data_IF_969165622224
#
_entry.id   IF_969165622224
#
_cell.length_a   1.000
_cell.length_b   1.000
_cell.length_c   1.000
_cell.angle_alpha   90.00
_cell.angle_beta   90.00
_cell.angle_gamma   90.00
#
_symmetry.space_group_name_H-M   'P 1'
#
loop_
_entity.id
_entity.type
_entity.pdbx_description
1 polymer ?
#
# COMPACT_ATOMS: atom_id res chain seq x y z
N UNK A 1 -49.53 24.13 -18.31
CA UNK A 1 -48.77 25.65 -17.59
C UNK A 1 -47.10 25.23 -18.41
N UNK A 2 -46.48 26.47 -18.04
CA UNK A 2 -45.32 26.85 -18.61
C UNK A 2 -44.18 27.91 -17.51
N UNK A 3 -43.45 26.89 -17.19
CA UNK A 3 -42.08 27.14 -16.30
C UNK A 3 -41.03 28.46 -16.51
N UNK A 4 -40.77 29.18 -15.62
CA UNK A 4 -39.46 29.82 -16.07
C UNK A 4 -38.26 29.05 -15.53
N UNK A 5 -36.74 29.21 -16.36
CA UNK A 5 -35.68 28.51 -16.51
C UNK A 5 -35.47 28.27 -14.93
N UNK A 6 -35.68 29.08 -13.62
CA UNK A 6 -35.36 28.79 -12.31
C UNK A 6 -36.45 27.64 -12.10
N UNK A 7 -37.57 27.86 -11.96
CA UNK A 7 -38.98 27.09 -11.47
C UNK A 7 -38.43 26.04 -12.30
N UNK A 8 -37.95 25.47 -13.56
CA UNK A 8 -38.07 24.06 -14.06
C UNK A 8 -36.39 23.72 -13.49
N UNK A 9 -35.84 24.74 -13.03
CA UNK A 9 -34.63 24.41 -12.61
C UNK A 9 -34.83 23.56 -10.84
N UNK A 10 -35.89 24.33 -10.25
CA UNK A 10 -36.30 23.81 -9.31
C UNK A 10 -36.71 22.47 -8.80
N UNK A 11 -38.09 22.42 -9.68
CA UNK A 11 -38.75 21.23 -9.93
C UNK A 11 -38.06 19.59 -10.80
N UNK A 12 -36.74 20.02 -11.34
CA UNK A 12 -36.13 19.28 -11.83
C UNK A 12 -34.88 18.89 -10.68
N UNK A 13 -34.92 19.37 -9.56
CA UNK A 13 -34.06 19.51 -8.12
C UNK A 13 -32.15 19.77 -8.87
N UNK A 14 -32.51 20.52 -9.85
CA UNK A 14 -30.94 21.11 -10.04
C UNK A 14 -31.09 22.41 -10.03
N UNK A 15 -29.38 22.74 -11.14
CA UNK A 15 -29.30 24.40 -10.48
C UNK A 15 -29.64 25.17 -12.27
N UNK A 16 -29.71 26.32 -12.14
CA UNK A 16 -29.83 27.61 -13.47
C UNK A 16 -28.86 27.03 -14.05
N UNK A 17 -27.50 27.09 -13.35
CA UNK A 17 -25.94 26.77 -14.17
C UNK A 17 -26.11 25.40 -15.18
N UNK A 18 -26.97 24.86 -14.42
CA UNK A 18 -27.01 23.00 -15.26
C UNK A 18 -27.92 23.28 -15.98
N UNK A 19 -28.73 24.14 -16.08
CA UNK A 19 -29.86 23.91 -17.03
C UNK A 19 -29.35 24.51 -18.43
N UNK A 20 -28.75 25.65 -18.07
CA UNK A 20 -27.39 26.77 -19.00
C UNK A 20 -26.72 26.02 -19.34
N UNK A 21 -26.03 25.25 -19.03
CA UNK A 21 -25.01 24.07 -19.59
C UNK A 21 -25.50 23.00 -20.50
N UNK A 22 -26.88 22.36 -20.24
CA UNK A 22 -27.75 21.72 -20.58
C UNK A 22 -28.21 22.17 -22.53
N UNK A 23 -28.50 23.17 -22.22
CA UNK A 23 -28.78 24.10 -23.72
C UNK A 23 -27.22 24.32 -24.33
N UNK A 24 -26.75 24.90 -24.00
CA UNK A 24 -24.70 25.11 -24.58
C UNK A 24 -24.12 23.95 -24.93
N UNK A 25 -24.68 22.38 -24.32
CA UNK A 25 -24.12 21.33 -25.01
C UNK A 25 -25.39 20.74 -26.18
N UNK A 26 -26.42 21.49 -25.86
CA UNK A 26 -27.19 20.62 -26.93
C UNK A 26 -28.38 19.37 -26.59
N UNK A 27 -28.10 19.17 -25.22
CA UNK A 27 -28.91 18.26 -24.65
C UNK A 27 -30.46 18.97 -24.20
N UNK A 28 -30.82 19.86 -23.92
CA UNK A 28 -31.56 20.45 -23.43
C UNK A 28 -32.29 21.43 -25.04
N UNK A 29 -33.22 21.34 -25.39
CA UNK A 29 -33.88 22.59 -26.40
C UNK A 29 -34.20 24.10 -26.03
N UNK A 30 -33.57 24.73 -26.71
CA UNK A 30 -34.03 26.39 -26.22
C UNK A 30 -35.79 26.64 -26.14
N UNK A 31 -36.38 26.71 -25.10
CA UNK A 31 -38.16 27.07 -25.28
C UNK A 31 -38.46 28.65 -26.16
N UNK A 32 -39.30 28.31 -26.94
CA UNK A 32 -40.05 29.77 -26.98
C UNK A 32 -39.74 30.93 -26.29
N UNK A 33 -39.46 32.27 -26.86
CA UNK A 33 -39.27 33.06 -25.85
C UNK A 33 -40.91 33.89 -25.87
N UNK A 34 -41.27 34.34 -24.94
CA UNK A 34 -42.68 35.42 -24.84
C UNK A 34 -42.28 36.40 -25.43
N UNK A 35 -43.72 37.49 -25.65
CA UNK A 35 -43.71 38.47 -25.71
C UNK A 35 -42.96 39.39 -25.29
N UNK A 36 -42.90 39.51 -24.14
CA UNK A 36 -41.88 39.82 -22.82
C UNK A 36 -40.29 39.39 -23.13
N UNK A 37 -39.75 38.82 -23.27
CA UNK A 37 -38.29 38.16 -23.68
C UNK A 37 -37.99 37.36 -22.91
N UNK A 38 -39.04 36.46 -22.04
CA UNK A 38 -38.53 35.08 -21.18
C UNK A 38 -38.98 34.03 -21.59
N UNK A 39 -38.25 33.37 -21.34
CA UNK A 39 -38.26 32.01 -21.71
C UNK A 39 -39.69 30.61 -20.86
N UNK A 40 -39.85 30.21 -21.70
CA UNK A 40 -41.17 28.90 -21.70
C UNK A 40 -41.08 27.54 -21.77
N UNK A 41 -40.66 27.17 -20.84
CA UNK A 41 -40.63 25.65 -20.72
C UNK A 41 -42.04 24.96 -20.08
N UNK A 42 -42.10 23.95 -20.83
CA UNK A 42 -43.46 22.71 -21.22
C UNK A 42 -43.00 22.01 -20.29
N UNK A 43 -43.97 20.87 -20.34
CA UNK A 43 -44.09 19.38 -19.94
C UNK A 43 -42.48 18.44 -20.82
N UNK A 44 -41.87 18.78 -21.77
CA UNK A 44 -41.27 17.87 -22.39
C UNK A 44 -40.00 18.12 -22.23
N UNK A 45 -39.83 19.95 -21.56
CA UNK A 45 -38.86 20.03 -21.11
C UNK A 45 -38.35 19.58 -19.96
N UNK A 46 -38.95 19.75 -18.81
CA UNK A 46 -39.01 19.13 -17.66
C UNK A 46 -38.86 16.99 -17.69
N UNK A 47 -39.45 16.76 -18.30
CA UNK A 47 -39.79 15.63 -18.47
C UNK A 47 -38.01 14.74 -19.01
N UNK A 48 -37.65 15.80 -20.23
CA UNK A 48 -36.24 15.95 -20.72
C UNK A 48 -34.92 16.54 -19.58
N UNK A 49 -35.04 16.62 -18.90
CA UNK A 49 -34.30 17.68 -17.74
C UNK A 49 -34.03 16.45 -16.54
N UNK A 50 -35.51 15.73 -16.33
CA UNK A 50 -35.42 14.31 -15.51
C UNK A 50 -34.66 13.45 -15.80
N UNK A 51 -35.12 13.23 -17.16
CA UNK A 51 -33.98 12.20 -17.76
C UNK A 51 -32.31 12.17 -17.82
N UNK A 52 -32.64 13.22 -18.48
CA UNK A 52 -30.97 13.49 -18.08
C UNK A 52 -30.58 13.74 -16.89
N UNK A 53 -30.98 14.02 -15.53
CA UNK A 53 -30.66 14.31 -14.23
C UNK A 53 -30.57 12.59 -13.74
N UNK A 54 -31.62 11.81 -14.15
CA UNK A 54 -31.33 10.60 -13.55
C UNK A 54 -30.50 9.60 -14.29
N UNK A 55 -29.76 10.02 -15.35
CA UNK A 55 -29.06 9.40 -16.37
C UNK A 55 -27.23 9.77 -15.65
N UNK A 56 -27.47 10.89 -15.61
CA UNK A 56 -25.85 11.54 -14.83
C UNK A 56 -25.85 10.81 -13.47
N UNK A 57 -26.90 10.60 -12.91
CA UNK A 57 -27.04 10.35 -11.29
C UNK A 57 -26.65 8.88 -11.24
N UNK A 58 -26.93 8.36 -12.57
CA UNK A 58 -26.26 6.92 -12.53
C UNK A 58 -24.85 6.70 -13.52
N UNK A 59 -24.61 7.73 -13.74
CA UNK A 59 -23.09 7.88 -13.80
C UNK A 59 -22.82 7.82 -15.13
N UNK A 60 -23.99 8.06 -16.49
CA UNK A 60 -23.46 8.29 -17.70
C UNK A 60 -22.89 9.36 -18.03
N UNK A 61 -22.69 9.41 -19.07
CA UNK A 61 -21.60 11.15 -19.19
C UNK A 61 -22.83 11.86 -20.44
N UNK A 62 -22.93 13.35 -20.40
CA UNK A 62 -23.57 13.81 -21.20
C UNK A 62 -23.50 13.27 -22.37
N UNK A 63 -22.27 13.25 -22.98
CA UNK A 63 -22.26 12.44 -24.58
C UNK A 63 -23.12 11.45 -24.81
N UNK A 64 -22.86 10.11 -24.03
CA UNK A 64 -23.85 9.23 -24.00
C UNK A 64 -25.09 9.31 -23.86
N UNK A 65 -26.00 10.18 -22.95
CA UNK A 65 -26.80 10.52 -22.78
C UNK A 65 -27.34 11.04 -24.16
N UNK A 66 -26.71 12.48 -24.69
CA UNK A 66 -27.10 12.76 -26.33
C UNK A 66 -27.05 11.64 -27.31
N UNK A 67 -26.35 10.75 -27.72
CA UNK A 67 -26.63 9.55 -28.26
C UNK A 67 -27.67 8.64 -28.03
N UNK A 68 -28.11 8.59 -26.59
CA UNK A 68 -29.81 7.97 -26.48
C UNK A 68 -30.63 8.76 -26.82
N UNK A 69 -30.75 9.98 -27.76
CA UNK A 69 -31.63 11.05 -28.19
C UNK A 69 -32.48 11.47 -27.12
N UNK A 70 -33.21 11.99 -27.69
CA UNK A 70 -34.93 12.62 -26.96
C UNK A 70 -36.12 11.78 -26.67
N UNK A 71 -36.16 10.39 -27.59
CA UNK A 71 -36.75 9.40 -26.97
C UNK A 71 -36.70 7.93 -27.10
N UNK A 72 -36.99 7.62 -25.97
CA UNK A 72 -36.64 6.36 -24.96
C UNK A 72 -36.59 4.83 -25.67
N UNK A 73 -36.25 5.29 -27.18
CA UNK A 73 -35.65 4.29 -28.47
C UNK A 73 -34.31 3.43 -27.84
N UNK A 74 -34.72 2.49 -26.72
CA UNK A 74 -33.79 1.42 -26.83
C UNK A 74 -32.67 2.16 -25.71
N UNK A 75 -32.82 2.52 -24.82
CA UNK A 75 -31.38 2.46 -23.76
C UNK A 75 -31.42 1.50 -23.16
N UNK A 76 -31.83 0.47 -23.19
CA UNK A 76 -31.39 -1.15 -22.21
C UNK A 76 -30.07 -1.31 -22.70
N UNK A 77 -29.77 -1.46 -23.37
CA UNK A 77 -28.20 -1.71 -24.25
C UNK A 77 -26.95 -1.16 -22.86
N UNK A 78 -27.16 0.40 -23.57
CA UNK A 78 -26.63 0.93 -22.38
C UNK A 78 -26.72 1.18 -21.38
N UNK A 79 -27.67 0.65 -20.74
CA UNK A 79 -28.00 0.23 -19.10
C UNK A 79 -27.59 -0.64 -19.06
N UNK A 80 -27.52 -2.14 -19.67
CA UNK A 80 -26.74 -3.50 -19.30
C UNK A 80 -25.60 -3.03 -19.31
N UNK A 81 -24.55 -2.11 -20.57
CA UNK A 81 -23.66 -2.33 -20.27
C UNK A 81 -22.76 -0.87 -18.76
N UNK A 82 -23.44 -0.02 -19.06
CA UNK A 82 -23.41 0.68 -17.28
C UNK A 82 -23.31 -0.51 -16.32
N UNK A 83 -24.41 -1.18 -16.29
CA UNK A 83 -24.42 -2.20 -15.23
C UNK A 83 -23.55 -3.34 -15.41
N UNK A 84 -22.88 -3.56 -16.23
CA UNK A 84 -21.68 -4.52 -16.30
C UNK A 84 -20.49 -3.76 -15.93
N UNK A 85 -20.30 -2.77 -15.95
CA UNK A 85 -19.40 -1.78 -15.71
C UNK A 85 -19.33 -1.19 -14.42
N UNK A 86 -20.11 -1.70 -13.82
CA UNK A 86 -20.29 -0.94 -12.20
C UNK A 86 -19.88 -2.38 -11.14
N UNK A 87 -20.66 -3.49 -11.70
CA UNK A 87 -20.49 -4.71 -11.66
C UNK A 87 -19.14 -5.21 -11.29
N UNK A 88 -18.06 -5.02 -12.76
CA UNK A 88 -16.70 -5.53 -12.41
C UNK A 88 -15.79 -4.04 -11.80
N UNK A 89 -16.35 -2.93 -11.86
CA UNK A 89 -16.06 -2.04 -10.56
C UNK A 89 -16.00 -2.04 -9.46
N UNK A 90 -17.58 -2.70 -8.82
CA UNK A 90 -17.43 -3.38 -7.33
C UNK A 90 -16.73 -4.76 -6.98
N UNK A 91 -16.61 -5.83 -7.95
CA UNK A 91 -15.65 -6.71 -7.65
C UNK A 91 -13.75 -6.14 -7.46
N UNK A 92 -13.37 -5.23 -8.53
CA UNK A 92 -12.25 -5.01 -8.17
C UNK A 92 -12.59 -4.42 -6.96
N UNK A 93 -13.02 -2.94 -6.32
CA UNK A 93 -13.39 -2.73 -5.28
C UNK A 93 -13.00 -3.80 -3.81
N UNK A 94 -14.18 -4.74 -4.57
CA UNK A 94 -14.12 -5.59 -3.15
C UNK A 94 -12.80 -6.84 -3.18
N UNK A 95 -12.10 -7.28 -4.11
CA UNK A 95 -10.74 -7.14 -4.25
C UNK A 95 -9.50 -6.51 -3.70
N UNK A 96 -10.11 -5.43 -4.00
CA UNK A 96 -8.74 -4.40 -3.27
C UNK A 96 -9.16 -3.85 -1.47
N UNK A 97 -10.21 -4.49 -1.10
CA UNK A 97 -11.11 -4.24 0.25
C UNK A 97 -10.15 -5.41 0.90
N UNK A 98 -10.31 -6.79 0.51
CA UNK A 98 -9.24 -7.69 0.93
C UNK A 98 -8.26 -7.91 1.17
N UNK A 99 -7.47 -7.16 -0.32
CA UNK A 99 -5.85 -7.06 0.07
C UNK A 99 -5.82 -6.30 1.09
N UNK A 100 -6.63 -4.73 1.24
CA UNK A 100 -6.17 -4.06 2.31
C UNK A 100 -6.54 -4.49 3.65
N UNK A 101 -7.61 -5.18 3.53
CA UNK A 101 -7.73 -5.97 5.05
C UNK A 101 -6.45 -6.99 5.78
N UNK A 102 -5.79 -7.84 4.40
CA UNK A 102 -5.33 -8.83 4.53
C UNK A 102 -3.90 -7.97 5.46
N UNK A 103 -3.52 -6.78 4.68
CA UNK A 103 -2.31 -6.24 4.21
C UNK A 103 -2.54 -5.62 6.25
N UNK A 104 -3.77 -4.73 6.55
CA UNK A 104 -3.81 -3.97 7.28
C UNK A 104 -4.09 -5.07 9.22
N UNK A 105 -4.77 -6.61 8.92
CA UNK A 105 -4.79 -7.43 9.57
C UNK A 105 -3.84 -8.32 10.35
N UNK A 106 -2.76 -8.22 8.95
CA UNK A 106 -1.84 -8.98 9.39
C UNK A 106 -0.70 -8.11 10.13
N UNK A 107 -0.95 -6.72 10.28
CA UNK A 107 0.35 -5.86 10.75
C UNK A 107 1.67 -5.93 10.85
N UNK A 108 1.42 -6.99 9.29
CA UNK A 108 2.89 -7.54 8.53
C UNK A 108 3.54 -5.85 8.15
N UNK A 109 4.83 -5.61 8.94
CA UNK A 109 5.42 -4.77 8.19
C UNK A 109 5.45 -5.08 7.33
N UNK A 110 4.86 -3.74 6.26
CA UNK A 110 5.05 -3.45 5.03
C UNK A 110 6.05 -4.01 4.09
N UNK A 111 7.11 -3.93 4.75
CA UNK A 111 8.62 -3.97 4.29
C UNK A 111 9.32 -5.03 4.57
N UNK A 112 8.32 -6.10 4.89
CA UNK A 112 9.09 -7.52 5.08
C UNK A 112 8.02 -8.80 4.40
N UNK A 113 8.74 -9.57 4.00
CA UNK A 113 7.90 -10.81 3.02
C UNK A 113 6.82 -11.33 3.83
N UNK A 114 5.80 -11.78 3.64
CA UNK A 114 4.65 -12.40 4.20
C UNK A 114 4.92 -13.55 5.00
N UNK A 115 6.53 -14.80 4.47
CA UNK A 115 6.58 -15.74 5.36
C UNK A 115 7.46 -15.26 6.43
N UNK A 116 7.77 -14.00 6.34
CA UNK A 116 8.83 -13.79 7.82
C UNK A 116 7.94 -12.48 8.67
N UNK A 117 6.77 -12.19 8.10
CA UNK A 117 6.17 -11.22 8.70
C UNK A 117 5.67 -12.22 9.85
N UNK A 118 4.98 -13.64 9.85
CA UNK A 118 4.38 -14.59 10.75
C UNK A 118 5.64 -14.70 11.45
N UNK A 119 6.49 -15.40 10.81
CA UNK A 119 7.92 -15.06 11.51
C UNK A 119 8.07 -13.95 13.05
N UNK A 120 8.05 -12.73 12.63
CA UNK A 120 8.58 -11.84 13.36
C UNK A 120 7.45 -11.60 14.27
N UNK A 121 6.18 -11.79 14.02
CA UNK A 121 5.03 -10.92 14.74
C UNK A 121 4.52 -11.61 16.00
N UNK A 122 5.24 -12.50 16.71
CA UNK A 122 5.04 -13.16 17.93
C UNK A 122 6.28 -12.10 18.56
N UNK A 123 6.88 -11.05 18.31
CA UNK A 123 8.44 -10.92 18.71
C UNK A 123 7.89 -8.97 18.59
N UNK A 124 8.93 -8.47 19.73
CA UNK A 124 8.92 -6.90 19.82
C UNK A 124 10.06 -7.01 18.90
N UNK A 125 9.81 -6.60 18.04
CA UNK A 125 10.75 -5.73 16.80
C UNK A 125 11.44 -4.35 16.87
N UNK A 126 12.51 -3.91 16.40
CA UNK A 126 12.47 -2.33 16.26
C UNK A 126 12.20 -2.45 15.00
N UNK A 127 12.08 -0.90 14.40
CA UNK A 127 11.84 -0.64 13.03
C UNK A 127 13.26 -1.01 12.21
N UNK A 128 14.36 -0.97 13.10
CA UNK A 128 16.06 -1.52 12.28
C UNK A 128 16.04 -2.71 11.77
N UNK A 129 15.42 -3.47 13.34
CA UNK A 129 15.59 -4.51 13.05
C UNK A 129 14.56 -5.25 11.67
N UNK A 130 13.52 -4.99 11.61
CA UNK A 130 12.59 -5.33 10.67
C UNK A 130 12.79 -4.66 8.99
N UNK A 131 12.96 -3.81 8.96
CA UNK A 131 13.96 -3.66 7.80
C UNK A 131 15.59 -4.06 7.63
N UNK A 132 16.21 -5.02 8.95
CA UNK A 132 17.52 -5.25 8.26
C UNK A 132 16.69 -7.05 8.21
N UNK A 133 15.92 -7.50 8.61
CA UNK A 133 15.25 -9.02 8.28
C UNK A 133 14.95 -8.23 6.84
N UNK A 134 14.15 -7.30 6.56
CA UNK A 134 13.73 -7.61 4.79
C UNK A 134 14.76 -7.59 3.89
N UNK A 135 15.59 -6.96 4.42
CA UNK A 135 16.85 -7.17 3.36
C UNK A 135 17.65 -8.42 3.00
N UNK A 136 17.67 -9.07 4.31
CA UNK A 136 18.05 -10.33 4.50
C UNK A 136 17.35 -11.57 3.79
N UNK A 137 15.82 -11.11 3.84
CA UNK A 137 14.95 -12.04 3.32
C UNK A 137 15.13 -12.11 1.47
N UNK A 138 15.67 -10.97 1.21
CA UNK A 138 15.78 -10.80 -0.24
C UNK A 138 17.32 -11.47 -0.61
N UNK A 139 18.00 -11.45 0.10
CA UNK A 139 19.51 -11.98 -0.18
C UNK A 139 19.63 -13.71 -0.08
N UNK A 140 18.79 -14.78 0.83
CA UNK A 140 18.95 -15.86 1.25
C UNK A 140 18.47 -16.46 0.63
N UNK A 141 19.05 -17.93 0.69
CA UNK A 141 18.67 -19.10 -0.45
C UNK A 141 17.46 -19.17 0.37
N UNK A 142 16.38 -19.98 -0.40
CA UNK A 142 15.44 -20.57 0.66
C UNK A 142 15.37 -21.30 1.62
N UNK A 143 16.77 -22.21 1.80
CA UNK A 143 17.17 -22.91 3.13
C UNK A 143 18.08 -22.12 4.31
N UNK A 144 18.49 -21.11 3.21
CA UNK A 144 19.50 -19.85 4.65
C UNK A 144 17.99 -19.19 5.08
N UNK A 145 16.73 -18.82 4.38
CA UNK A 145 15.88 -18.36 4.53
C UNK A 145 14.81 -18.97 6.07
N UNK A 146 14.69 -20.46 5.56
CA UNK A 146 14.74 -21.53 6.89
C UNK A 146 14.96 -21.42 7.78
N UNK A 147 16.61 -21.31 8.08
CA UNK A 147 17.72 -21.16 9.33
C UNK A 147 17.03 -19.83 9.57
N UNK A 148 16.70 -18.68 9.12
CA UNK A 148 16.94 -17.18 9.45
C UNK A 148 15.41 -16.70 10.50
N UNK A 149 14.87 -17.70 9.79
CA UNK A 149 13.22 -18.10 10.06
C UNK A 149 12.94 -18.46 11.86
N UNK A 150 13.80 -19.49 11.62
CA UNK A 150 14.01 -20.40 13.04
C UNK A 150 14.73 -19.51 13.88
N UNK A 151 15.70 -18.87 13.19
CA UNK A 151 16.69 -18.20 14.56
C UNK A 151 15.85 -17.04 15.11
N UNK A 152 15.16 -16.34 13.76
CA UNK A 152 13.74 -15.13 14.55
C UNK A 152 13.15 -15.53 16.02
N UNK A 153 12.58 -17.32 16.11
CA UNK A 153 11.93 -17.38 16.64
C UNK A 153 12.43 -18.02 17.92
N UNK A 154 13.33 -17.84 17.77
CA UNK A 154 14.50 -18.09 19.31
C UNK A 154 15.29 -17.26 19.69
N UNK A 155 16.18 -16.30 19.23
CA UNK A 155 17.36 -15.19 18.96
C UNK A 155 16.57 -13.95 19.92
N UNK A 156 14.79 -13.00 20.25
CA UNK A 156 14.73 -12.58 20.43
C UNK A 156 14.33 -12.48 22.02
N UNK A 157 14.85 -13.25 22.87
CA UNK A 157 14.42 -13.49 23.74
C UNK A 157 15.77 -13.54 24.71
N UNK A 158 17.00 -13.35 23.98
CA UNK A 158 18.08 -12.94 25.01
C UNK A 158 18.21 -11.99 25.43
N UNK A 159 18.63 -11.36 26.55
CA UNK A 159 18.79 -10.20 27.48
C UNK A 159 19.86 -9.56 26.61
N UNK A 160 20.82 -9.98 25.97
CA UNK A 160 22.21 -9.08 25.20
C UNK A 160 21.83 -8.38 24.10
N UNK A 161 20.48 -9.01 23.59
CA UNK A 161 19.61 -8.68 22.42
C UNK A 161 18.65 -7.45 22.40
N UNK A 162 18.40 -7.41 23.85
CA UNK A 162 17.44 -6.46 24.55
C UNK A 162 18.50 -5.01 24.56
N UNK A 163 19.69 -5.64 25.36
CA UNK A 163 20.90 -4.45 25.94
C UNK A 163 21.25 -4.14 24.24
N UNK A 164 21.69 -4.61 23.08
CA UNK A 164 22.06 -4.12 21.50
C UNK A 164 20.76 -2.98 21.62
N UNK A 165 19.96 -3.01 21.46
CA UNK A 165 18.90 -2.67 20.29
C UNK A 165 18.72 -1.38 21.50
N UNK A 166 18.62 -1.33 23.11
CA UNK A 166 19.13 -0.09 23.71
C UNK A 166 20.35 0.82 23.47
N UNK A 167 21.36 0.47 23.10
CA UNK A 167 22.69 0.64 23.24
C UNK A 167 22.62 2.13 22.81
N UNK A 168 23.03 3.24 23.11
CA UNK A 168 22.94 4.56 22.83
C UNK A 168 23.95 5.06 22.21
N UNK A 169 23.79 5.94 21.28
CA UNK A 169 24.99 6.27 20.16
C UNK A 169 25.99 6.58 20.29
N UNK A 170 26.50 7.40 21.31
CA UNK A 170 27.62 8.07 22.29
C UNK A 170 28.28 6.73 23.71
N UNK A 171 27.63 5.55 22.99
CA UNK A 171 28.09 4.38 24.43
C UNK A 171 29.56 3.91 23.90
N UNK A 172 30.39 4.36 25.43
CA UNK A 172 31.46 4.32 25.60
C UNK A 172 32.51 2.77 24.99
N UNK A 173 33.70 2.77 24.75
CA UNK A 173 34.15 2.22 24.03
C UNK A 173 34.19 0.65 24.66
N UNK A 174 34.57 0.70 26.33
CA UNK A 174 34.49 -0.20 27.41
C UNK A 174 32.87 -1.17 27.18
N UNK A 175 31.96 -0.57 27.24
CA UNK A 175 30.57 -0.56 26.88
C UNK A 175 30.38 -1.77 25.87
N UNK A 176 30.69 -1.05 24.37
CA UNK A 176 30.30 -2.07 23.04
C UNK A 176 31.37 -2.89 23.28
N UNK A 177 32.24 -2.78 23.56
CA UNK A 177 33.07 -4.26 24.24
C UNK A 177 32.77 -5.27 24.83
N UNK A 178 32.32 -5.10 25.84
CA UNK A 178 31.72 -5.78 26.85
C UNK A 178 30.26 -6.33 26.66
N UNK A 179 29.67 -5.80 25.48
CA UNK A 179 28.51 -5.80 24.74
C UNK A 179 29.10 -6.93 23.82
N UNK A 180 29.71 -6.80 23.02
CA UNK A 180 30.20 -7.79 22.55
C UNK A 180 30.68 -9.34 22.76
N UNK A 181 31.10 -9.30 23.37
CA UNK A 181 32.02 -10.01 24.08
C UNK A 181 30.85 -11.16 24.99
N UNK A 182 30.13 -10.49 25.30
CA UNK A 182 28.36 -11.12 26.10
C UNK A 182 27.70 -11.79 24.81
N UNK A 183 27.44 -11.27 23.66
CA UNK A 183 26.89 -11.44 22.45
C UNK A 183 27.35 -12.79 21.79
N UNK A 184 28.83 -12.92 21.84
CA UNK A 184 29.71 -13.92 21.28
C UNK A 184 29.49 -14.88 21.69
N UNK A 185 29.21 -15.57 22.61
CA UNK A 185 28.55 -17.16 22.95
C UNK A 185 27.51 -17.28 22.15
N UNK A 186 26.31 -16.22 22.22
CA UNK A 186 24.89 -16.44 21.83
C UNK A 186 25.21 -16.70 20.11
N UNK A 187 25.50 -16.14 19.67
CA UNK A 187 26.19 -15.58 18.24
C UNK A 187 26.92 -16.81 17.84
N UNK A 188 28.12 -17.30 18.47
CA UNK A 188 28.42 -18.81 17.68
C UNK A 188 27.63 -19.74 18.02
N UNK A 189 27.04 -20.12 18.91
CA UNK A 189 25.76 -21.45 19.26
C UNK A 189 25.00 -21.43 17.74
N UNK A 190 24.36 -19.94 17.74
CA UNK A 190 23.51 -19.66 16.47
C UNK A 190 23.75 -20.07 15.29
N UNK A 191 25.54 -19.66 14.95
CA UNK A 191 25.73 -20.24 13.73
C UNK A 191 26.23 -21.89 13.76
N UNK A 192 26.02 -22.18 14.48
CA UNK A 192 26.42 -23.91 14.90
C UNK A 192 25.05 -24.52 14.30
N UNK A 193 23.89 -24.47 15.18
CA UNK A 193 22.93 -24.56 14.97
C UNK A 193 22.13 -24.61 13.84
N UNK A 194 22.46 -23.14 12.91
CA UNK A 194 21.87 -22.71 11.72
C UNK A 194 23.31 -22.08 10.55
N UNK A 195 23.38 -23.58 10.09
CA UNK A 195 24.72 -23.91 9.04
C UNK A 195 24.10 -22.91 7.78
N UNK A 196 23.04 -22.99 7.64
CA UNK A 196 22.57 -22.39 6.00
C UNK A 196 22.20 -20.74 6.63
N UNK A 197 22.30 -20.09 7.81
CA UNK A 197 21.86 -18.87 7.83
C UNK A 197 23.13 -17.78 6.61
N UNK A 198 24.21 -18.27 6.42
CA UNK A 198 24.99 -17.55 5.65
C UNK A 198 24.74 -17.94 3.87
N UNK A 199 23.58 -18.95 3.64
CA UNK A 199 23.39 -19.21 2.51
C UNK A 199 22.97 -18.28 1.93
N UNK A 200 23.46 -17.59 0.61
CA UNK A 200 22.97 -16.45 -0.45
C UNK A 200 22.51 -17.28 -1.59
N UNK A 201 21.24 -16.91 -2.23
CA UNK A 201 21.03 -17.39 -3.57
C UNK A 201 22.07 -17.43 -4.55
N UNK A 202 21.89 -18.70 -5.08
CA UNK A 202 22.64 -18.74 -6.27
C UNK A 202 22.42 -17.85 -7.07
N UNK A 203 23.94 -17.38 -7.84
CA UNK A 203 24.60 -16.25 -8.18
C UNK A 203 24.05 -15.07 -8.13
N UNK A 204 24.17 -14.61 -6.89
CA UNK A 204 24.75 -13.21 -6.10
C UNK A 204 25.79 -13.01 -5.80
N UNK A 205 26.40 -12.18 -6.85
CA UNK A 205 27.77 -11.87 -6.29
C UNK A 205 28.04 -11.90 -4.76
N UNK A 206 28.81 -12.43 -4.17
CA UNK A 206 29.23 -12.43 -2.94
C UNK A 206 30.08 -10.73 -2.45
N UNK A 207 30.41 -9.59 -3.16
CA UNK A 207 30.92 -8.56 -3.00
C UNK A 207 29.58 -7.63 -2.78
N UNK A 208 28.23 -8.40 -3.71
CA UNK A 208 27.08 -7.36 -3.70
C UNK A 208 26.10 -7.99 -2.65
N UNK A 209 26.30 -9.01 -2.02
CA UNK A 209 25.78 -9.27 -0.78
C UNK A 209 26.70 -8.68 0.48
N UNK A 210 28.02 -8.82 0.35
CA UNK A 210 28.67 -8.20 1.72
C UNK A 210 28.21 -6.84 1.35
N UNK A 211 28.38 -5.86 0.58
CA UNK A 211 28.00 -4.64 0.40
C UNK A 211 26.88 -4.54 1.15
N UNK A 212 25.72 -4.95 0.05
CA UNK A 212 24.04 -4.63 0.25
C UNK A 212 24.00 -5.13 2.47
N UNK A 213 24.38 -6.04 2.81
CA UNK A 213 24.24 -6.00 4.83
C UNK A 213 24.99 -5.02 4.96
N UNK A 214 26.54 -4.70 4.67
CA UNK A 214 26.98 -3.61 5.49
C UNK A 214 26.27 -2.29 5.04
N UNK A 215 25.66 -1.86 4.36
CA UNK A 215 25.18 -0.92 3.80
C UNK A 215 23.32 -0.69 4.81
N UNK A 216 23.01 -1.73 4.71
CA UNK A 216 21.73 -1.75 5.50
C UNK A 216 22.36 -2.06 7.09
N UNK A 217 23.19 -2.51 8.20
CA UNK A 217 23.84 -2.23 9.20
C UNK A 217 24.17 -0.60 9.55
N UNK A 218 24.97 -0.36 8.30
CA UNK A 218 25.21 1.37 8.62
C UNK A 218 24.15 2.08 8.52
N UNK A 219 23.11 1.56 7.54
CA UNK A 219 22.00 2.97 7.49
C UNK A 219 20.96 2.47 8.55
N UNK A 220 20.93 1.60 8.94
CA UNK A 220 20.02 1.82 9.82
C UNK A 220 20.41 1.44 11.64
N UNK A 221 21.22 1.34 11.61
CA UNK A 221 21.83 1.20 12.97
C UNK A 221 22.67 2.15 13.68
N UNK A 222 22.50 2.32 15.19
CA UNK A 222 23.63 3.64 15.54
C UNK A 222 24.69 3.51 15.56
N UNK A 223 26.23 4.23 15.50
CA UNK A 223 26.71 4.41 15.55
C UNK A 223 27.68 3.37 16.10
N UNK A 224 27.44 3.17 17.79
CA UNK A 224 27.92 2.55 18.88
C UNK A 224 27.08 1.31 18.26
N UNK A 225 25.96 0.71 17.95
CA UNK A 225 25.94 -0.56 18.00
C UNK A 225 26.56 -1.25 16.20
N UNK A 226 26.74 -0.24 15.03
CA UNK A 226 27.44 -1.02 14.45
C UNK A 226 29.25 -1.13 14.76
N UNK A 227 29.60 -1.00 15.34
CA UNK A 227 30.93 -1.03 16.12
C UNK A 227 30.75 -2.12 16.67
N UNK A 228 29.90 -2.17 17.31
CA UNK A 228 29.92 -3.64 18.33
C UNK A 228 29.42 -4.93 17.57
N UNK A 229 28.75 -4.73 16.31
CA UNK A 229 28.72 -6.01 15.01
C UNK A 229 30.00 -6.24 14.73
N UNK A 230 30.99 -4.71 14.30
CA UNK A 230 32.02 -4.80 13.59
C UNK A 230 33.03 -5.85 14.43
N UNK A 231 33.21 -5.48 16.15
CA UNK A 231 33.73 -5.93 17.32
C UNK A 231 33.69 -7.28 17.03
N UNK A 232 32.27 -7.50 16.97
CA UNK A 232 31.63 -9.25 16.83
C UNK A 232 32.37 -9.86 16.09
N UNK A 233 32.24 -9.53 14.69
CA UNK A 233 33.14 -10.14 13.84
C UNK A 233 34.54 -9.88 13.50
N UNK A 234 35.04 -9.32 14.55
CA UNK A 234 36.41 -9.84 14.45
C UNK A 234 36.56 -10.53 15.43
N UNK A 235 36.01 -10.81 16.57
CA UNK A 235 36.03 -12.20 17.62
C UNK A 235 35.89 -13.11 16.98
N UNK A 236 34.90 -13.34 16.43
CA UNK A 236 34.19 -14.67 15.87
C UNK A 236 35.44 -15.26 14.76
N UNK A 237 36.12 -14.29 13.74
CA UNK A 237 37.61 -14.32 13.25
C UNK A 237 38.48 -14.77 13.68
N UNK A 238 38.74 -14.68 14.90
CA UNK A 238 39.53 -14.51 15.60
C UNK A 238 39.51 -16.08 16.40
N UNK A 239 38.70 -16.32 16.61
CA UNK A 239 38.29 -17.60 16.97
C UNK A 239 38.46 -18.89 16.16
N UNK A 240 37.85 -18.55 14.91
CA UNK A 240 37.85 -19.53 13.57
C UNK A 240 39.61 -19.78 13.15
N UNK A 241 39.88 -18.65 13.52
CA UNK A 241 41.51 -18.66 12.89
C UNK A 241 42.44 -19.98 14.17
N UNK A 242 42.03 -19.89 15.42
CA UNK A 242 42.81 -20.55 16.18
C UNK A 242 42.55 -21.93 16.41
N UNK A 243 41.36 -22.86 15.92
CA UNK A 243 40.98 -24.04 15.73
C UNK A 243 41.55 -24.90 13.97
#
# INVERSE_FOLDING_TARGET
>A
MAWSTRQLAELAGTTLRTVRHYHEVGLLAEPERRANGYKRYGVAHLVRLLRIKRLTDLGFSLAQIAEMGERDEHPEEALRRLDAELAATIERLRRARVELGLILRESAPTDLPPDLAVAAADARLTDADRSFIAVMGTLLSPAGLDAYKTMLKTYRAEPTAVEFDALPPDADERTRHDLARRMLPSVRDLRVEHPAMDDIKAGTPVRFAAYSIGSAITDLYNPAQVDVVRILGELLRAEAARD
#
